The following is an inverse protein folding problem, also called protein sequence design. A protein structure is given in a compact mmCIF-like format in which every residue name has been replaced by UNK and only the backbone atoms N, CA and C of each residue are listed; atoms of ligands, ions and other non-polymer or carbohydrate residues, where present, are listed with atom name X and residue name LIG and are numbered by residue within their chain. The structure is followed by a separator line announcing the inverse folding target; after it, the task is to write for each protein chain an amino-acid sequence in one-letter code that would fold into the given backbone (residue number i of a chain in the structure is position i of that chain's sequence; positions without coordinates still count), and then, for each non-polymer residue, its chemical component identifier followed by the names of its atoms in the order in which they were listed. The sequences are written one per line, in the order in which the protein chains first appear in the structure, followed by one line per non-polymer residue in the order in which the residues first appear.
data_IF_095206667211
#
_entry.id   IF_095206667211
#
_cell.length_a   1.000
_cell.length_b   1.000
_cell.length_c   1.000
_cell.angle_alpha   90.00
_cell.angle_beta   90.00
_cell.angle_gamma   90.00
#
_symmetry.space_group_name_H-M   'P 1'
#
loop_
_entity.id
_entity.type
_entity.pdbx_description
1 polymer ?
#
# COMPACT_ATOMS: atom_id res chain seq x y z
N UNK A 1 47.44 -10.23 -81.55
CA UNK A 1 46.62 -10.61 -80.59
C UNK A 1 46.27 -11.73 -80.04
N UNK A 2 46.45 -12.03 -78.87
CA UNK A 2 46.92 -13.04 -78.00
C UNK A 2 46.77 -12.92 -76.66
N UNK A 3 45.99 -13.76 -76.21
CA UNK A 3 45.61 -14.50 -74.88
C UNK A 3 46.22 -14.15 -73.25
N UNK A 4 45.45 -14.44 -72.65
CA UNK A 4 45.34 -15.19 -71.40
C UNK A 4 46.36 -13.92 -70.17
N UNK A 5 46.20 -14.43 -68.79
CA UNK A 5 44.69 -14.34 -67.45
C UNK A 5 45.52 -15.03 -66.69
N UNK A 6 44.60 -14.53 -65.34
CA UNK A 6 45.08 -15.34 -64.23
C UNK A 6 45.22 -14.04 -63.02
N UNK A 7 44.26 -13.53 -62.16
CA UNK A 7 44.27 -13.58 -60.50
C UNK A 7 44.94 -13.29 -59.51
N UNK A 8 44.72 -12.75 -58.82
CA UNK A 8 43.49 -12.70 -57.56
C UNK A 8 43.73 -11.39 -56.64
N UNK A 9 42.78 -10.74 -56.12
CA UNK A 9 43.02 -9.77 -54.97
C UNK A 9 41.94 -10.54 -54.03
N UNK A 10 42.61 -10.95 -52.93
CA UNK A 10 42.36 -11.68 -51.65
C UNK A 10 43.24 -10.79 -51.19
N UNK A 11 42.29 -9.75 -50.17
CA UNK A 11 42.64 -8.96 -48.94
C UNK A 11 41.41 -7.97 -48.46
N UNK A 12 40.58 -7.54 -49.31
CA UNK A 12 39.53 -6.24 -48.93
C UNK A 12 38.25 -6.50 -49.15
N UNK A 13 37.56 -8.12 -48.63
CA UNK A 13 36.45 -7.67 -48.34
C UNK A 13 36.02 -9.21 -47.53
N UNK A 14 36.50 -8.94 -46.40
CA UNK A 14 35.60 -10.15 -44.78
C UNK A 14 35.84 -9.09 -43.99
N UNK A 15 34.51 -7.93 -43.84
CA UNK A 15 34.31 -7.50 -42.85
C UNK A 15 32.99 -6.87 -42.95
N UNK A 16 32.33 -7.60 -43.12
CA UNK A 16 30.59 -7.74 -42.77
C UNK A 16 29.66 -8.96 -43.18
N UNK A 17 28.91 -9.23 -42.30
CA UNK A 17 28.65 -10.18 -41.57
C UNK A 17 28.76 -11.71 -40.88
N UNK A 18 28.87 -11.49 -39.71
CA UNK A 18 28.56 -12.82 -39.14
C UNK A 18 28.15 -12.87 -38.04
N UNK A 19 26.87 -12.15 -37.41
CA UNK A 19 25.63 -11.64 -36.50
C UNK A 19 26.56 -12.97 -34.84
N UNK A 20 26.81 -12.52 -34.22
CA UNK A 20 27.28 -12.27 -32.58
C UNK A 20 26.47 -13.91 -32.03
N UNK A 21 26.37 -15.01 -32.27
CA UNK A 21 25.29 -15.78 -31.16
C UNK A 21 25.88 -15.88 -30.02
N UNK A 22 25.71 -14.86 -28.70
CA UNK A 22 26.03 -15.46 -27.67
C UNK A 22 24.69 -15.65 -27.06
N UNK A 23 24.76 -16.91 -25.96
CA UNK A 23 23.39 -17.64 -25.29
C UNK A 23 23.13 -16.90 -24.41
N UNK A 24 21.66 -15.98 -24.76
CA UNK A 24 20.79 -15.67 -23.71
C UNK A 24 20.99 -16.62 -22.17
N UNK A 25 21.55 -15.44 -20.96
CA UNK A 25 21.53 -15.76 -20.27
C UNK A 25 20.14 -16.37 -19.51
N UNK A 26 20.07 -17.40 -18.78
CA UNK A 26 18.72 -17.87 -18.51
C UNK A 26 18.46 -17.00 -17.35
N UNK A 27 17.66 -16.21 -17.46
CA UNK A 27 16.81 -15.24 -16.09
C UNK A 27 16.07 -16.33 -14.95
N UNK A 28 17.20 -16.83 -14.46
CA UNK A 28 16.04 -17.70 -12.70
C UNK A 28 15.30 -17.09 -12.65
N UNK A 29 14.31 -17.49 -11.89
CA UNK A 29 12.98 -16.72 -11.59
C UNK A 29 13.76 -16.71 -10.57
N UNK A 30 13.41 -15.42 -10.02
CA UNK A 30 13.82 -15.10 -8.59
C UNK A 30 12.28 -14.48 -7.60
N UNK A 31 11.64 -16.26 -7.45
CA UNK A 31 10.68 -16.67 -6.26
C UNK A 31 11.36 -17.35 -5.59
N UNK A 32 10.79 -17.42 -4.44
CA UNK A 32 11.04 -18.20 -3.33
C UNK A 32 12.64 -18.66 -2.57
N UNK A 33 13.05 -18.08 -1.87
CA UNK A 33 13.87 -18.43 -0.55
C UNK A 33 14.46 -16.87 0.02
N UNK A 34 13.77 -16.19 0.90
CA UNK A 34 13.44 -16.26 2.18
C UNK A 34 12.98 -16.64 3.03
N UNK A 35 12.83 -17.30 4.31
CA UNK A 35 11.61 -17.42 4.87
C UNK A 35 11.44 -15.74 5.68
N UNK A 36 10.03 -15.45 5.47
CA UNK A 36 9.80 -14.37 5.49
C UNK A 36 10.25 -14.15 7.39
N UNK A 37 11.70 -13.51 7.10
CA UNK A 37 11.77 -13.44 8.73
C UNK A 37 10.49 -12.73 9.26
N UNK A 38 10.23 -12.87 10.60
CA UNK A 38 9.03 -12.10 10.99
C UNK A 38 9.37 -11.29 11.62
N UNK A 39 8.47 -10.20 11.55
CA UNK A 39 8.74 -8.50 11.65
C UNK A 39 7.82 -8.39 13.06
N UNK A 40 9.02 -8.49 14.06
CA UNK A 40 9.08 -8.18 15.65
C UNK A 40 8.34 -6.60 15.94
N UNK A 41 7.68 -6.83 16.60
CA UNK A 41 7.12 -5.50 16.82
C UNK A 41 6.46 -5.45 18.27
N UNK A 42 6.04 -4.37 18.79
CA UNK A 42 5.46 -4.34 20.36
C UNK A 42 3.87 -3.51 19.57
N UNK A 43 3.32 -4.33 20.74
CA UNK A 43 1.88 -3.48 21.06
C UNK A 43 1.35 -2.84 21.98
N UNK A 44 0.63 -1.49 22.01
CA UNK A 44 0.46 -0.59 23.07
C UNK A 44 -1.07 -0.47 23.01
N UNK A 45 -1.79 -0.40 24.00
CA UNK A 45 -3.26 -0.19 24.43
C UNK A 45 -2.60 0.71 24.82
N UNK A 46 -3.35 2.28 24.52
CA UNK A 46 -2.89 3.36 25.05
C UNK A 46 -4.50 3.33 25.72
N UNK A 47 -5.37 3.49 25.50
CA UNK A 47 -6.73 3.63 25.89
C UNK A 47 -7.52 2.67 25.42
N UNK A 48 -9.04 2.69 26.24
CA UNK A 48 -10.41 1.77 25.95
C UNK A 48 -10.50 1.87 24.13
N UNK A 49 -9.47 2.91 23.62
CA UNK A 49 -10.02 3.67 21.81
C UNK A 49 -8.93 3.50 21.23
N UNK A 50 -7.79 3.57 21.56
CA UNK A 50 -6.45 3.32 20.60
C UNK A 50 -5.69 2.12 20.87
N UNK A 51 -5.30 1.14 19.78
CA UNK A 51 -4.17 0.14 19.97
C UNK A 51 -3.14 0.53 19.12
N UNK A 52 -1.74 0.66 18.95
CA UNK A 52 -0.87 0.99 18.39
C UNK A 52 0.20 -0.02 17.86
N UNK A 53 0.56 -1.11 16.70
CA UNK A 53 1.72 -1.60 16.64
C UNK A 53 2.65 -0.93 16.08
N UNK A 54 3.99 -0.78 16.44
CA UNK A 54 5.17 -0.51 16.17
C UNK A 54 6.19 -1.96 15.58
N UNK A 55 6.70 -1.81 14.92
CA UNK A 55 7.18 -2.96 14.24
C UNK A 55 9.10 -2.52 14.70
N UNK A 56 9.54 -3.48 15.10
CA UNK A 56 10.97 -3.11 15.59
C UNK A 56 12.01 -2.34 14.86
N UNK A 57 13.20 -1.77 14.43
CA UNK A 57 13.79 -0.60 13.62
C UNK A 57 12.40 -0.35 13.04
N UNK A 58 11.52 0.96 13.10
CA UNK A 58 10.73 1.57 12.26
C UNK A 58 11.58 2.71 12.12
N UNK A 59 11.38 3.21 10.99
CA UNK A 59 12.50 4.01 10.86
C UNK A 59 11.18 5.60 10.74
N UNK A 60 12.01 6.83 11.54
CA UNK A 60 10.92 7.91 11.81
C UNK A 60 11.40 8.70 10.08
N UNK A 61 10.73 9.83 9.54
CA UNK A 61 10.37 9.92 8.30
C UNK A 61 9.48 11.08 8.35
N UNK A 62 9.76 11.94 6.99
CA UNK A 62 9.08 13.19 7.11
C UNK A 62 7.96 12.95 6.04
N UNK A 63 8.01 11.84 5.36
CA UNK A 63 7.38 11.49 4.26
C UNK A 63 6.63 10.52 5.13
N UNK A 64 5.11 10.48 4.72
CA UNK A 64 4.06 9.83 5.40
C UNK A 64 3.11 8.98 4.02
N UNK A 65 3.52 7.79 3.83
CA UNK A 65 2.29 6.88 3.16
C UNK A 65 1.20 6.21 3.85
N UNK A 66 0.02 6.90 3.85
CA UNK A 66 -0.88 6.39 4.99
C UNK A 66 -1.86 5.97 4.26
N UNK A 67 -2.53 4.60 4.73
CA UNK A 67 -2.87 3.65 4.21
C UNK A 67 -4.32 3.37 5.28
N UNK A 68 -5.92 3.20 4.62
CA UNK A 68 -6.49 2.10 5.13
C UNK A 68 -6.20 0.67 5.11
N UNK A 69 -7.24 -0.38 5.73
CA UNK A 69 -6.85 -1.64 5.84
C UNK A 69 -7.71 -2.85 4.49
N UNK A 70 -8.75 -2.57 5.61
CA UNK A 70 -10.04 -3.13 4.74
C UNK A 70 -10.91 -2.83 3.72
N UNK A 71 -10.64 -3.40 2.49
CA UNK A 71 -11.14 -2.56 1.22
C UNK A 71 -9.48 -2.04 0.37
N UNK A 72 -8.65 -1.74 1.02
CA UNK A 72 -7.56 -0.63 0.94
C UNK A 72 -6.45 -2.02 0.62
N UNK A 73 -5.94 -2.34 1.84
CA UNK A 73 -4.38 -3.25 1.02
C UNK A 73 -4.95 -4.53 1.34
N UNK A 74 -5.91 -4.88 2.28
CA UNK A 74 -6.54 -6.75 1.76
C UNK A 74 -7.70 -6.56 1.62
N UNK A 75 -8.25 -7.54 1.35
CA UNK A 75 -10.08 -7.63 0.83
C UNK A 75 -10.08 -9.13 1.49
N UNK A 76 -11.36 -10.06 1.25
CA UNK A 76 -11.87 -10.66 1.81
C UNK A 76 -11.64 -11.73 1.02
N UNK A 77 -10.13 -13.44 1.32
CA UNK A 77 -10.40 -14.25 0.51
C UNK A 77 -11.95 -14.75 -0.20
N UNK A 78 -12.82 -15.12 0.82
CA UNK A 78 -14.27 -15.88 0.87
C UNK A 78 -15.10 -14.65 -0.19
N UNK A 79 -14.95 -13.38 -0.71
CA UNK A 79 -15.57 -12.21 -1.53
C UNK A 79 -16.43 -11.76 -0.80
N UNK A 80 -17.39 -12.33 0.57
CA UNK A 80 -18.34 -11.61 1.22
C UNK A 80 -17.77 -10.27 1.90
N UNK A 81 -18.46 -9.40 1.98
CA UNK A 81 -18.06 -8.09 2.83
C UNK A 81 -17.50 -8.04 4.03
N UNK A 82 -17.51 -9.09 5.07
CA UNK A 82 -16.87 -9.13 5.97
C UNK A 82 -16.60 -10.46 6.05
N UNK A 83 -15.24 -10.56 7.07
CA UNK A 83 -14.66 -11.83 6.71
C UNK A 83 -14.54 -12.76 7.68
N UNK A 84 -14.66 -14.10 7.66
CA UNK A 84 -15.31 -15.36 7.90
C UNK A 84 -14.56 -15.33 9.61
N UNK A 85 -13.22 -14.99 9.60
CA UNK A 85 -12.22 -15.11 10.08
C UNK A 85 -10.83 -14.27 10.93
N UNK A 86 -9.99 -14.57 11.00
CA UNK A 86 -8.64 -13.84 10.99
C UNK A 86 -7.87 -14.19 9.72
N UNK A 87 -8.03 -15.13 9.04
CA UNK A 87 -7.74 -15.45 8.15
C UNK A 87 -8.27 -15.23 6.79
N UNK A 88 -9.50 -14.75 6.74
CA UNK A 88 -9.85 -14.45 5.35
C UNK A 88 -9.90 -13.21 5.11
N UNK A 89 -8.33 -13.52 4.42
CA UNK A 89 -7.96 -11.90 4.16
C UNK A 89 -7.05 -12.31 2.98
N UNK A 90 -6.84 -11.61 1.39
CA UNK A 90 -5.55 -11.76 1.08
C UNK A 90 -5.19 -9.81 0.28
N UNK A 91 -4.07 -9.80 -0.07
CA UNK A 91 -4.19 -8.21 -0.68
C UNK A 91 -4.85 -8.35 -2.01
N UNK A 92 -5.30 -6.76 -1.62
CA UNK A 92 -6.23 -6.37 -2.37
C UNK A 92 -6.23 -6.49 -4.04
N UNK A 93 -4.52 -6.30 -4.14
CA UNK A 93 -3.97 -6.39 -5.55
C UNK A 93 -2.91 -7.47 -5.47
N UNK A 94 -2.62 -8.37 -6.82
CA UNK A 94 -1.03 -8.36 -6.72
C UNK A 94 0.25 -7.63 -7.04
N UNK A 95 -0.60 -6.38 -7.01
CA UNK A 95 0.54 -5.33 -6.97
C UNK A 95 1.15 -5.02 -5.44
N UNK A 96 0.31 -5.09 -4.50
CA UNK A 96 -0.17 -4.17 -3.55
C UNK A 96 1.10 -4.07 -2.77
N UNK A 97 1.86 -5.54 -2.50
CA UNK A 97 3.34 -5.73 -1.47
C UNK A 97 4.16 -5.24 -2.86
N UNK A 98 4.41 -4.91 -3.66
CA UNK A 98 5.41 -4.37 -4.55
C UNK A 98 5.33 -2.92 -4.43
N UNK A 99 4.26 -2.35 -4.17
CA UNK A 99 4.24 -0.87 -4.10
C UNK A 99 4.37 -0.54 -2.86
N UNK A 100 4.12 -0.90 -1.46
CA UNK A 100 4.14 -0.98 -0.60
C UNK A 100 5.89 -0.55 0.08
N UNK A 101 6.24 -1.74 -1.09
CA UNK A 101 7.91 -1.91 -0.61
C UNK A 101 9.19 -0.83 -1.46
N UNK A 102 8.16 -0.48 -2.34
CA UNK A 102 8.51 0.55 -2.90
C UNK A 102 8.46 2.16 -2.72
N UNK A 103 7.14 2.18 -2.56
CA UNK A 103 7.05 3.42 -1.07
C UNK A 103 7.90 3.42 0.06
N UNK A 104 8.09 2.41 0.67
CA UNK A 104 9.38 2.27 1.70
C UNK A 104 10.72 2.55 0.81
N UNK A 105 11.53 1.94 -0.12
CA UNK A 105 12.69 2.19 -0.64
C UNK A 105 12.34 4.27 -1.02
N UNK A 106 11.93 4.55 -1.53
CA UNK A 106 11.41 5.90 -1.62
C UNK A 106 11.46 6.91 -0.82
N UNK A 107 11.63 6.60 0.89
CA UNK A 107 11.58 7.10 1.63
C UNK A 107 10.56 7.37 2.64
N UNK A 108 9.69 6.41 2.15
CA UNK A 108 8.21 6.70 3.38
C UNK A 108 8.24 6.01 4.08
N UNK A 109 7.66 6.43 5.38
CA UNK A 109 7.24 5.84 6.05
C UNK A 109 6.09 4.79 6.07
N UNK A 110 5.37 3.63 6.22
CA UNK A 110 4.47 3.47 5.75
C UNK A 110 3.31 2.95 7.43
N UNK A 111 2.62 4.05 7.43
CA UNK A 111 1.22 3.84 8.43
C UNK A 111 0.04 3.27 7.83
N UNK A 112 -0.57 2.31 8.56
CA UNK A 112 -2.16 1.98 8.43
C UNK A 112 -2.60 2.72 9.90
N UNK A 113 -4.04 3.18 8.97
CA UNK A 113 -5.04 3.85 10.34
C UNK A 113 -6.32 2.99 10.23
N UNK A 114 -6.64 2.40 10.46
CA UNK A 114 -7.93 1.64 10.50
C UNK A 114 -9.02 1.71 11.62
N UNK A 115 -9.94 1.83 11.62
CA UNK A 115 -11.65 1.73 11.89
C UNK A 115 -12.28 0.05 12.25
N UNK A 116 -11.67 -0.18 13.76
CA UNK A 116 -12.20 -1.45 14.27
C UNK A 116 -13.14 -1.52 15.76
N UNK A 117 -13.99 -0.86 15.30
CA UNK A 117 -15.29 -0.87 16.42
C UNK A 117 -15.42 -2.29 17.16
N UNK A 118 -15.11 -2.92 15.87
CA UNK A 118 -15.90 -4.97 16.14
C UNK A 118 -15.00 -5.03 17.18
N UNK A 119 -13.73 -4.83 17.58
CA UNK A 119 -13.04 -5.30 18.62
C UNK A 119 -13.61 -4.93 19.84
N UNK A 120 -14.19 -3.63 20.27
CA UNK A 120 -14.89 -3.20 21.69
C UNK A 120 -16.00 -3.59 21.97
N UNK A 121 -16.68 -3.93 20.77
CA UNK A 121 -17.77 -4.75 20.76
C UNK A 121 -17.51 -6.32 20.88
N UNK A 122 -16.41 -7.04 20.83
CA UNK A 122 -16.44 -8.20 21.17
C UNK A 122 -16.75 -9.17 19.96
N UNK A 123 -17.11 -8.40 18.87
CA UNK A 123 -17.40 -9.36 17.61
C UNK A 123 -16.41 -9.63 16.94
N UNK A 124 -14.77 -9.05 17.19
CA UNK A 124 -14.06 -9.36 16.28
C UNK A 124 -12.91 -9.79 17.69
N UNK A 125 -11.94 -11.06 17.59
CA UNK A 125 -11.22 -11.51 18.52
C UNK A 125 -10.15 -10.27 18.46
N UNK A 126 -9.75 -9.59 19.37
CA UNK A 126 -8.31 -9.00 19.90
C UNK A 126 -7.35 -9.18 19.01
N UNK A 127 -6.86 -10.57 19.99
CA UNK A 127 -5.56 -11.44 20.04
C UNK A 127 -5.61 -12.04 18.21
N UNK A 128 -6.36 -12.60 17.54
CA UNK A 128 -6.32 -12.86 16.63
C UNK A 128 -6.55 -11.75 15.60
N UNK A 129 -6.90 -10.58 15.66
CA UNK A 129 -6.54 -9.29 15.12
C UNK A 129 -4.96 -8.84 14.74
N UNK A 130 -4.55 -8.76 16.28
CA UNK A 130 -3.19 -8.47 16.32
C UNK A 130 -2.62 -9.69 15.97
N UNK A 131 -2.67 -10.79 15.40
CA UNK A 131 -2.12 -11.83 15.26
C UNK A 131 -2.06 -11.81 13.03
N UNK A 132 -3.72 -11.27 12.73
CA UNK A 132 -3.75 -11.07 11.11
C UNK A 132 -2.76 -9.49 11.08
N UNK A 133 -2.44 -8.14 11.77
CA UNK A 133 -2.03 -7.82 11.64
C UNK A 133 -0.25 -7.91 11.24
N UNK A 134 0.25 -8.71 11.92
CA UNK A 134 1.55 -9.38 11.91
C UNK A 134 1.85 -10.29 10.98
N UNK A 135 0.66 -10.56 10.74
CA UNK A 135 1.13 -11.51 9.27
C UNK A 135 0.97 -10.73 8.06
N UNK A 136 0.03 -9.79 7.75
CA UNK A 136 0.46 -8.92 7.02
C UNK A 136 1.63 -7.72 6.65
N UNK A 137 2.33 -7.43 8.19
CA UNK A 137 3.30 -6.89 8.17
C UNK A 137 4.36 -7.85 7.63
N UNK A 138 4.63 -9.30 8.40
CA UNK A 138 5.23 -9.72 7.77
C UNK A 138 5.46 -10.48 5.95
N UNK A 139 3.95 -10.56 5.85
CA UNK A 139 4.35 -10.98 4.28
C UNK A 139 4.52 -9.61 3.09
N UNK A 140 4.31 -8.20 3.93
CA UNK A 140 4.51 -7.36 3.04
C UNK A 140 6.40 -7.01 3.27
N UNK A 141 6.83 -7.52 4.12
CA UNK A 141 8.49 -7.18 4.46
C UNK A 141 9.32 -6.13 4.70
N UNK A 142 8.49 -5.05 5.08
CA UNK A 142 9.09 -3.63 5.39
C UNK A 142 8.30 -3.41 6.92
N UNK A 143 9.05 -2.17 7.60
CA UNK A 143 8.40 -2.02 8.72
C UNK A 143 6.81 -1.23 8.24
N UNK A 144 5.84 -1.33 8.79
CA UNK A 144 4.87 -1.16 8.93
C UNK A 144 3.90 -0.32 10.11
N UNK A 145 3.86 0.89 10.74
CA UNK A 145 3.20 1.12 11.81
C UNK A 145 2.08 1.12 11.69
N UNK A 146 0.93 0.36 12.85
CA UNK A 146 -0.31 0.67 12.27
C UNK A 146 -1.09 0.92 13.85
N UNK A 147 -2.16 2.33 13.27
CA UNK A 147 -3.00 2.61 14.21
C UNK A 147 -4.45 1.95 14.20
N UNK A 148 -5.10 1.71 15.01
CA UNK A 148 -6.37 1.08 15.16
C UNK A 148 -7.15 1.62 15.81
N UNK A 149 -8.26 2.94 15.52
CA UNK A 149 -9.27 2.84 16.21
C UNK A 149 -10.39 1.74 17.02
N UNK A 150 -10.49 1.50 18.11
CA UNK A 150 -11.49 0.59 18.40
C UNK A 150 -12.68 1.48 19.08
N UNK A 151 -12.92 2.19 19.48
CA UNK A 151 -14.08 3.52 19.66
C UNK A 151 -14.36 3.90 18.39
N UNK A 152 -15.14 4.56 19.26
CA UNK A 152 -16.18 6.29 18.44
C UNK A 152 -15.60 7.32 18.36
N UNK A 153 -14.99 7.89 19.03
CA UNK A 153 -13.97 9.30 19.40
C UNK A 153 -13.42 9.71 18.27
N UNK A 154 -12.39 10.27 19.48
CA UNK A 154 -11.62 11.10 18.31
C UNK A 154 -10.50 10.12 17.60
N UNK A 155 -10.29 9.51 17.53
CA UNK A 155 -9.30 8.24 17.09
C UNK A 155 -10.57 7.72 15.84
N UNK A 156 -11.55 8.07 15.46
CA UNK A 156 -11.96 7.10 14.55
C UNK A 156 -12.23 7.98 13.55
N UNK A 157 -11.74 7.62 11.96
CA UNK A 157 -11.83 8.40 10.57
C UNK A 157 -12.99 8.40 10.85
N UNK A 158 -13.58 10.00 10.24
CA UNK A 158 -12.75 11.09 9.90
C UNK A 158 -11.86 12.02 10.79
N UNK A 159 -11.70 11.73 11.85
CA UNK A 159 -11.40 12.37 12.97
C UNK A 159 -10.01 12.17 12.86
N UNK A 160 -9.02 13.08 13.11
CA UNK A 160 -7.39 12.89 12.80
C UNK A 160 -6.71 12.80 14.42
N UNK A 161 -7.35 12.17 15.02
CA UNK A 161 -6.33 11.62 16.58
C UNK A 161 -5.44 10.80 16.49
N UNK A 162 -5.62 9.09 15.41
CA UNK A 162 -4.50 8.68 14.69
C UNK A 162 -3.56 8.98 14.70
N UNK A 163 -3.77 10.56 13.51
CA UNK A 163 -2.88 10.85 12.68
C UNK A 163 -1.81 12.00 13.75
N UNK A 164 -2.52 12.74 14.98
CA UNK A 164 -2.42 13.28 15.94
C UNK A 164 -1.55 12.63 16.58
N UNK A 165 -1.51 11.34 17.12
CA UNK A 165 -0.37 10.40 17.68
C UNK A 165 0.78 10.13 16.86
N UNK A 166 0.43 10.10 15.67
CA UNK A 166 1.83 9.90 14.65
C UNK A 166 2.68 10.66 15.31
N UNK A 167 2.24 11.94 14.75
CA UNK A 167 2.53 13.54 15.05
C UNK A 167 3.45 13.85 16.47
N UNK A 168 2.95 13.67 17.09
CA UNK A 168 2.87 14.28 18.52
C UNK A 168 3.85 12.99 19.64
N UNK A 169 3.77 11.78 19.02
CA UNK A 169 4.57 10.93 19.69
C UNK A 169 5.13 9.45 19.31
N UNK A 170 4.61 9.62 17.72
CA UNK A 170 5.14 8.10 17.22
C UNK A 170 5.94 8.30 15.81
N UNK A 171 6.42 9.61 15.23
CA UNK A 171 7.48 9.75 15.09
C UNK A 171 8.81 10.44 14.97
N UNK A 172 9.07 10.24 16.32
CA UNK A 172 10.80 10.49 16.55
C UNK A 172 10.78 12.00 16.56
N UNK A 173 10.13 13.03 17.20
CA UNK A 173 10.84 14.41 16.85
C UNK A 173 10.90 15.12 15.31
N UNK A 174 10.73 13.86 14.41
CA UNK A 174 10.80 14.57 12.97
C UNK A 174 9.32 14.53 12.46
N UNK A 175 9.37 16.00 11.99
CA UNK A 175 8.26 16.61 11.32
C UNK A 175 7.87 16.43 10.17
N UNK A 176 6.14 15.92 9.67
CA UNK A 176 5.78 15.58 8.91
C UNK A 176 5.47 16.59 7.82
N UNK A 177 5.80 16.17 6.60
CA UNK A 177 5.60 16.96 5.60
C UNK A 177 4.50 16.44 4.78
N UNK A 178 3.35 17.29 4.71
CA UNK A 178 1.82 17.10 4.14
C UNK A 178 2.12 17.21 2.98
N UNK A 179 2.55 17.91 2.38
CA UNK A 179 2.68 18.14 0.99
C UNK A 179 3.10 17.23 0.19
N UNK A 180 4.11 16.52 0.91
CA UNK A 180 4.81 14.91 0.22
C UNK A 180 4.43 13.86 0.40
N UNK A 181 3.38 13.95 1.77
CA UNK A 181 2.51 12.76 2.48
C UNK A 181 1.37 12.73 1.27
N UNK A 182 0.59 11.52 1.39
CA UNK A 182 -0.20 10.82 1.06
C UNK A 182 -1.41 9.87 2.00
N UNK A 183 -2.68 9.97 1.47
CA UNK A 183 -3.40 8.59 2.34
C UNK A 183 -3.93 8.41 0.85
N UNK A 184 -4.54 6.43 1.71
CA UNK A 184 -5.20 5.99 0.55
C UNK A 184 -6.10 5.11 1.23
N UNK A 185 -7.51 5.17 0.90
CA UNK A 185 -8.80 4.65 1.10
C UNK A 185 -9.47 4.08 0.52
N UNK A 186 -10.16 3.18 0.49
CA UNK A 186 -11.50 3.13 -0.43
C UNK A 186 -13.05 3.57 0.00
N UNK A 187 -13.04 3.94 1.21
CA UNK A 187 -14.54 4.60 1.68
C UNK A 187 -14.05 5.93 1.06
N UNK A 188 -14.25 6.30 -0.05
CA UNK A 188 -14.25 7.47 -0.81
C UNK A 188 -15.18 8.16 -1.59
N UNK A 189 -16.31 7.86 -0.92
CA UNK A 189 -17.57 8.07 -1.16
C UNK A 189 -18.46 8.15 -3.06
N UNK A 190 -17.61 7.27 -3.46
CA UNK A 190 -17.76 7.32 -4.49
C UNK A 190 -19.20 6.78 -5.35
N UNK A 191 -19.90 7.26 -6.06
CA UNK A 191 -21.43 7.55 -6.56
C UNK A 191 -21.24 5.75 -7.43
N UNK A 192 -22.37 5.44 -7.75
CA UNK A 192 -22.65 4.25 -8.58
C UNK A 192 -22.57 4.62 -10.10
N UNK A 193 -21.50 4.38 -10.89
CA UNK A 193 -21.63 4.42 -12.84
C UNK A 193 -21.56 3.06 -13.30
N UNK A 194 -21.07 2.94 -14.02
CA UNK A 194 -21.21 1.80 -14.97
C UNK A 194 -20.03 0.55 -14.45
N UNK A 195 -19.06 1.38 -13.99
CA UNK A 195 -17.63 0.40 -13.89
C UNK A 195 -17.93 0.40 -12.18
N UNK A 196 -18.42 0.89 -11.16
CA UNK A 196 -18.92 1.32 -9.88
C UNK A 196 -20.34 0.67 -9.66
N UNK A 197 -20.83 -0.84 -9.41
CA UNK A 197 -22.40 -0.50 -9.68
C UNK A 197 -22.87 -0.38 -8.15
N UNK A 198 -22.04 -0.53 -7.13
CA UNK A 198 -22.76 0.05 -5.75
C UNK A 198 -21.63 1.22 -5.07
N UNK A 199 -22.30 2.21 -4.83
CA UNK A 199 -21.71 3.64 -4.52
C UNK A 199 -20.70 3.07 -2.87
N UNK A 200 -19.56 3.79 -2.63
CA UNK A 200 -18.85 3.53 -1.63
C UNK A 200 -19.91 3.32 -0.23
N UNK A 201 -19.91 2.57 0.67
CA UNK A 201 -20.22 2.25 1.80
C UNK A 201 -20.07 4.00 3.01
N UNK A 202 -19.31 4.31 2.15
CA UNK A 202 -18.91 5.59 3.32
C UNK A 202 -17.73 6.61 2.18
N UNK A 203 -17.48 7.94 3.15
CA UNK A 203 -16.77 8.43 2.71
C UNK A 203 -15.12 9.01 3.79
N UNK A 204 -15.38 8.19 4.62
CA UNK A 204 -14.41 8.31 5.52
C UNK A 204 -13.14 8.61 5.31
N UNK A 205 -12.72 7.82 4.40
CA UNK A 205 -11.08 8.14 4.13
C UNK A 205 -10.32 9.22 3.42
N UNK A 206 -11.79 9.93 2.40
CA UNK A 206 -11.48 11.37 2.29
C UNK A 206 -11.62 11.78 2.91
N UNK A 207 -12.70 12.13 3.63
CA UNK A 207 -12.47 13.36 4.37
C UNK A 207 -11.51 13.02 5.37
N UNK A 208 -11.24 12.04 6.02
CA UNK A 208 -9.59 11.86 7.25
C UNK A 208 -8.35 12.34 6.61
N UNK A 209 -8.07 12.44 4.76
CA UNK A 209 -7.51 13.05 4.25
C UNK A 209 -7.34 14.59 3.93
N UNK A 210 -8.73 14.66 3.87
CA UNK A 210 -9.09 15.92 3.57
C UNK A 210 -9.19 16.97 4.85
N UNK A 211 -9.24 16.60 6.37
CA UNK A 211 -9.07 16.89 7.13
C UNK A 211 -7.62 17.16 7.81
N UNK A 212 -6.94 16.29 7.33
CA UNK A 212 -5.77 16.61 7.61
C UNK A 212 -4.32 17.44 6.20
N UNK A 213 -4.99 17.56 5.21
CA UNK A 213 -4.80 18.04 4.44
C UNK A 213 -3.68 17.41 3.66
N UNK A 214 -4.30 15.96 3.43
CA UNK A 214 -3.16 15.17 2.65
C UNK A 214 -3.71 14.71 0.93
N UNK A 215 -2.80 14.62 0.62
CA UNK A 215 -2.75 14.14 -1.06
C UNK A 215 -3.85 12.72 -0.54
N UNK A 216 -4.92 12.57 -1.05
CA UNK A 216 -5.74 11.22 -1.42
C UNK A 216 -5.74 10.65 -2.46
N UNK A 217 -5.43 9.33 -2.04
CA UNK A 217 -5.55 8.23 -3.57
C UNK A 217 -6.59 6.75 -3.48
N UNK A 218 -7.70 6.68 -3.95
CA UNK A 218 -8.21 5.44 -4.04
C UNK A 218 -7.24 4.19 -4.04
N UNK A 219 -7.71 3.27 -3.65
CA UNK A 219 -6.61 1.84 -3.56
C UNK A 219 -6.56 1.48 -5.82
N UNK A 220 -7.76 1.69 -6.56
CA UNK A 220 -7.45 1.72 -7.47
C UNK A 220 -6.57 2.62 -8.48
N UNK A 221 -6.66 3.81 -8.01
CA UNK A 221 -5.75 5.08 -8.63
C UNK A 221 -4.29 4.32 -8.26
N UNK A 222 -3.85 4.25 -7.03
CA UNK A 222 -2.72 3.94 -6.08
C UNK A 222 -2.39 2.84 -6.83
N UNK A 223 -3.09 1.08 -6.68
CA UNK A 223 -2.53 0.18 -6.89
C UNK A 223 -2.06 0.03 -8.77
N UNK A 224 -2.88 0.65 -9.50
CA UNK A 224 -3.37 0.50 -11.17
C UNK A 224 -3.29 2.00 -11.62
N UNK A 225 -1.92 2.27 -11.59
CA UNK A 225 -1.57 4.06 -12.15
C UNK A 225 -1.83 4.05 -13.95
N UNK A 226 -2.07 3.15 -13.99
CA UNK A 226 -2.29 2.22 -15.70
C UNK A 226 -3.99 2.59 -15.97
N UNK A 227 -5.35 2.21 -15.01
CA UNK A 227 -6.53 2.30 -15.28
C UNK A 227 -6.67 3.43 -14.50
N UNK A 228 -6.33 4.58 -15.83
CA UNK A 228 -6.57 5.84 -15.62
C UNK A 228 -7.03 6.69 -13.95
N UNK A 229 -6.28 7.66 -13.81
CA UNK A 229 -5.84 8.65 -13.51
C UNK A 229 -7.49 9.59 -13.34
N UNK A 230 -8.36 8.93 -13.85
CA UNK A 230 -9.63 9.55 -13.74
C UNK A 230 -10.36 9.36 -12.22
N UNK A 231 -10.67 10.69 -11.33
CA UNK A 231 -11.38 10.57 -10.45
C UNK A 231 -12.81 10.48 -10.87
N UNK A 232 -12.84 9.14 -10.13
CA UNK A 232 -14.76 8.57 -10.11
C UNK A 232 -15.12 9.87 -9.62
N UNK A 233 -16.73 10.64 -9.71
CA UNK A 233 -17.81 10.85 -9.47
C UNK A 233 -17.99 10.40 -7.83
N UNK A 234 -17.74 11.76 -6.85
CA UNK A 234 -18.31 11.47 -5.42
C UNK A 234 -18.93 12.47 -4.61
N UNK A 235 -19.54 12.02 -3.85
CA UNK A 235 -20.21 12.98 -2.74
C UNK A 235 -19.59 13.21 -1.16
N UNK A 236 -19.53 14.57 -1.12
CA UNK A 236 -19.27 14.74 -0.07
C UNK A 236 -20.35 15.19 1.13
N UNK A 237 -20.68 15.45 2.43
CA UNK A 237 -21.54 14.95 3.02
C UNK A 237 -21.97 16.96 2.53
N UNK A 238 -23.41 16.82 3.11
CA UNK A 238 -23.73 18.08 2.73
C UNK A 238 -23.28 19.15 3.67
N UNK A 239 -22.76 19.18 5.04
CA UNK A 239 -22.38 19.52 5.88
C UNK A 239 -21.04 19.82 6.05
N UNK A 240 -20.35 21.27 5.83
CA UNK A 240 -18.96 20.97 5.95
C UNK A 240 -18.79 22.11 7.23
N UNK A 241 -17.52 21.55 7.64
CA UNK A 241 -17.36 22.46 9.17
C UNK A 241 -16.12 23.57 8.92
N UNK A 242 -15.85 23.66 7.91
CA UNK A 242 -14.35 24.20 7.93
C UNK A 242 -14.40 26.09 8.24
#
# INVERSE_FOLDING_TARGET
MSKRKITDDTELQKAEEESSSQPSAKIAPIFLNAAAQKIHGTWRVLTDQLMIYTPQGILHRSKIAGFDMDGTLIKTKSGRVFPLNNDDWQFWSRGTIGKLRRCHEDGFKLCIFTNQMGIQKKHVDAAGFKIKIQNICTAVGVPIQVFVSIGTTNFRKPYTGMWDKLVESENGSIGIEKSESFYVGDAAGRTKNNNRPKPDHSCVDRLFAMNLGLKFYTPEQFFFPNSSQIEEDFLLPKFNMT
#
